data_IF_208196917546
#
_entry.id   IF_208196917546
#
_cell.length_a   1.000
_cell.length_b   1.000
_cell.length_c   1.000
_cell.angle_alpha   90.00
_cell.angle_beta   90.00
_cell.angle_gamma   90.00
#
_symmetry.space_group_name_H-M   'P 1'
#
loop_
_entity.id
_entity.type
_entity.pdbx_description
1 polymer ?
#
# COMPACT_ATOMS: atom_id res chain seq x y z
N UNK A 1 -2.79 1.78 -18.26
CA UNK A 1 -3.05 1.41 -16.91
C UNK A 1 -3.46 -0.48 -17.40
N UNK A 2 -2.42 -0.69 -15.88
CA UNK A 2 -2.76 -2.08 -15.64
C UNK A 2 -3.37 -2.77 -15.22
N UNK A 3 -3.41 -4.62 -15.28
CA UNK A 3 -4.97 -5.29 -15.39
C UNK A 3 -5.38 -5.04 -14.00
N UNK A 4 -4.45 -5.08 -13.07
CA UNK A 4 -4.35 -5.27 -11.85
C UNK A 4 -4.96 -4.52 -10.55
N UNK A 5 -4.69 -2.64 -11.45
CA UNK A 5 -5.01 -1.23 -10.81
C UNK A 5 -6.04 -1.24 -11.64
N UNK A 6 -6.58 -1.81 -13.23
CA UNK A 6 -7.90 -1.29 -13.65
C UNK A 6 -8.88 -2.54 -12.94
N UNK A 7 -8.43 -3.50 -12.16
CA UNK A 7 -9.53 -4.12 -11.65
C UNK A 7 -10.03 -3.40 -9.94
N UNK A 8 -9.28 -2.73 -9.60
CA UNK A 8 -9.02 -1.45 -8.36
C UNK A 8 -10.08 -0.06 -9.29
N UNK A 9 -9.61 0.14 -9.81
CA UNK A 9 -10.66 1.56 -10.34
C UNK A 9 -11.98 0.98 -11.23
N UNK A 10 -12.40 -0.34 -11.97
CA UNK A 10 -13.71 -0.56 -11.84
C UNK A 10 -14.62 -1.70 -10.60
N UNK A 11 -13.61 -1.72 -9.30
CA UNK A 11 -14.31 -1.90 -8.31
C UNK A 11 -14.82 -0.47 -7.69
N UNK A 12 -13.96 0.28 -7.48
CA UNK A 12 -14.18 1.55 -6.85
C UNK A 12 -15.34 2.45 -7.53
N UNK A 13 -15.45 2.45 -9.37
CA UNK A 13 -16.51 2.72 -9.51
C UNK A 13 -17.90 2.41 -9.53
N UNK A 14 -18.24 1.47 -8.60
CA UNK A 14 -19.23 0.82 -7.89
C UNK A 14 -19.63 0.91 -6.56
N UNK A 15 -18.69 1.84 -6.19
CA UNK A 15 -18.46 1.99 -4.14
C UNK A 15 -19.38 3.57 -4.41
N UNK A 16 -19.60 3.64 -2.92
CA UNK A 16 -20.44 5.31 -2.84
C UNK A 16 -19.43 5.64 -2.69
N UNK A 17 -19.65 7.34 -2.58
CA UNK A 17 -18.45 8.32 -1.75
C UNK A 17 -17.66 8.02 -0.36
N UNK A 18 -18.10 7.30 0.09
CA UNK A 18 -17.61 6.46 1.52
C UNK A 18 -17.28 5.19 1.53
N UNK A 19 -16.30 4.86 1.31
CA UNK A 19 -15.52 3.19 1.64
C UNK A 19 -16.04 2.62 2.71
N UNK A 20 -16.72 1.79 3.33
CA UNK A 20 -17.12 0.93 3.81
C UNK A 20 -15.48 -0.05 4.47
N UNK A 21 -15.51 -0.69 5.62
CA UNK A 21 -14.58 -1.21 5.52
C UNK A 21 -14.39 -2.44 5.11
N UNK A 22 -14.90 -2.99 4.17
CA UNK A 22 -15.08 -4.57 3.30
C UNK A 22 -14.62 -3.93 2.32
N UNK A 23 -14.86 -2.52 1.93
CA UNK A 23 -14.23 -2.33 0.45
C UNK A 23 -13.36 -1.82 0.44
N UNK A 24 -12.67 -1.36 1.74
CA UNK A 24 -11.06 -1.37 1.92
C UNK A 24 -10.29 -2.45 2.07
N UNK A 25 -10.99 -3.60 2.68
CA UNK A 25 -10.71 -4.47 3.19
C UNK A 25 -10.07 -5.12 1.33
N UNK A 26 -10.83 -5.33 0.80
CA UNK A 26 -10.99 -6.00 -0.90
C UNK A 26 -9.39 -5.12 -1.20
N UNK A 27 -9.60 -3.71 -1.19
CA UNK A 27 -9.22 -3.19 -2.50
C UNK A 27 -7.15 -3.24 -1.36
N UNK A 28 -6.84 -2.88 -0.39
CA UNK A 28 -5.72 -3.06 0.37
C UNK A 28 -5.23 -4.52 0.37
N UNK A 29 -5.75 -5.76 0.40
CA UNK A 29 -5.36 -6.90 0.25
C UNK A 29 -4.97 -7.01 -0.97
N UNK A 30 -5.53 -6.92 -2.56
CA UNK A 30 -4.98 -6.42 -3.89
C UNK A 30 -3.97 -5.64 -3.71
N UNK A 31 -3.62 -4.48 -3.26
CA UNK A 31 -2.32 -3.55 -3.43
C UNK A 31 -1.23 -4.47 -2.55
N UNK A 32 -1.67 -4.63 -1.40
CA UNK A 32 -0.57 -5.92 -0.64
C UNK A 32 -0.10 -6.76 -1.33
N UNK A 33 -1.07 -7.91 -2.24
CA UNK A 33 -0.36 -8.32 -3.25
C UNK A 33 0.24 -8.09 -4.22
N UNK A 34 0.44 -7.11 -4.39
CA UNK A 34 0.75 -6.64 -5.78
C UNK A 34 2.73 -6.16 -4.85
N UNK A 35 2.36 -5.58 -3.20
CA UNK A 35 3.76 -5.26 -2.79
C UNK A 35 4.44 -6.52 -2.74
N UNK A 36 3.76 -7.92 -2.16
CA UNK A 36 4.36 -8.84 -1.93
C UNK A 36 5.33 -9.53 -3.24
N UNK A 37 4.80 -9.15 -4.61
CA UNK A 37 6.08 -9.27 -5.06
C UNK A 37 7.35 -9.11 -5.67
N UNK A 38 7.21 -8.04 -4.72
CA UNK A 38 9.03 -7.07 -4.39
C UNK A 38 9.70 -7.02 -3.52
N UNK A 39 8.79 -7.69 -2.06
CA UNK A 39 9.08 -7.82 -0.84
C UNK A 39 10.60 -8.66 -0.38
N UNK A 40 11.05 -9.79 -1.83
CA UNK A 40 12.09 -9.95 -2.22
C UNK A 40 13.31 -9.45 -2.06
N UNK A 41 13.08 -8.46 -2.64
CA UNK A 41 13.86 -7.25 -3.21
C UNK A 41 14.52 -6.68 -2.28
N UNK A 42 13.53 -6.36 -0.87
CA UNK A 42 14.07 -5.60 0.29
C UNK A 42 14.79 -6.29 1.12
N UNK A 43 15.78 -5.74 1.73
CA UNK A 43 16.29 -6.67 3.50
C UNK A 43 15.72 -5.49 4.58
N UNK A 44 15.31 -4.58 4.08
CA UNK A 44 14.72 -3.93 5.41
C UNK A 44 13.72 -4.86 6.54
N UNK A 45 13.96 -4.93 7.52
CA UNK A 45 12.69 -5.55 8.49
C UNK A 45 11.78 -5.06 8.92
N UNK A 46 12.27 -3.43 8.56
CA UNK A 46 11.13 -2.63 9.21
C UNK A 46 9.81 -2.83 8.07
N UNK A 47 10.13 -2.86 6.66
CA UNK A 47 9.46 -2.83 5.68
C UNK A 47 8.48 -3.93 5.08
N UNK A 48 9.49 -5.16 5.68
CA UNK A 48 8.54 -6.73 5.99
C UNK A 48 7.78 -6.57 7.10
N UNK A 49 8.22 -6.12 8.18
CA UNK A 49 7.28 -6.48 9.22
C UNK A 49 6.18 -5.32 9.17
N UNK A 50 6.08 -4.48 8.83
CA UNK A 50 5.03 -3.14 8.26
C UNK A 50 3.83 -3.91 6.90
N UNK A 51 4.70 -4.61 6.08
CA UNK A 51 3.49 -5.76 5.84
C UNK A 51 2.92 -6.90 6.06
N UNK A 52 3.48 -7.75 7.01
CA UNK A 52 2.52 -8.46 7.74
C UNK A 52 1.60 -7.99 8.61
N UNK A 53 2.30 -6.65 9.50
CA UNK A 53 1.10 -6.25 10.09
C UNK A 53 0.07 -5.86 9.69
N UNK A 54 0.27 -5.09 8.68
CA UNK A 54 -0.78 -5.03 7.92
C UNK A 54 -1.93 -5.67 6.98
N UNK A 55 -0.87 -7.09 6.09
CA UNK A 55 -1.83 -7.87 5.40
C UNK A 55 -2.69 -9.15 6.29
N UNK A 56 -1.90 -8.88 8.04
CA UNK A 56 -2.72 -9.84 8.48
C UNK A 56 -4.12 -8.91 9.16
N UNK A 57 -3.78 -7.45 9.45
CA UNK A 57 -5.19 -6.96 9.79
C UNK A 57 -5.98 -6.78 8.72
N UNK A 58 -5.58 -6.72 7.34
CA UNK A 58 -6.59 -6.95 6.50
C UNK A 58 -7.23 -7.86 6.04
N UNK A 59 -6.24 -9.02 6.15
CA UNK A 59 -7.08 -10.27 5.94
C UNK A 59 -8.44 -10.92 7.20
N UNK A 60 -8.10 -10.43 8.54
CA UNK A 60 -8.70 -10.76 9.78
C UNK A 60 -9.01 -9.58 10.29
N UNK A 61 -9.03 -8.78 10.00
CA UNK A 61 -9.79 -7.30 10.72
C UNK A 61 -9.55 -7.37 12.38
N UNK A 62 -8.80 -8.19 12.28
CA UNK A 62 -8.66 -7.92 14.07
C UNK A 62 -7.72 -6.86 14.35
N UNK A 63 -8.27 -6.48 15.41
CA UNK A 63 -8.02 -5.26 15.91
C UNK A 63 -6.97 -5.23 17.01
N UNK A 64 -6.18 -6.26 17.23
CA UNK A 64 -5.03 -6.82 17.83
C UNK A 64 -3.85 -6.20 17.03
N UNK A 65 -4.14 -5.60 15.83
CA UNK A 65 -3.01 -4.72 14.78
C UNK A 65 -3.71 -3.12 15.07
N UNK A 66 -2.87 -2.53 15.89
CA UNK A 66 -3.32 -0.87 15.67
C UNK A 66 -2.89 -0.21 14.39
N UNK A 67 -3.67 -0.18 13.62
CA UNK A 67 -3.31 0.58 11.83
C UNK A 67 -3.17 2.10 12.53
N UNK A 68 -3.17 2.87 13.59
CA UNK A 68 -3.01 3.92 13.97
C UNK A 68 -1.35 3.91 14.04
N UNK A 69 -1.08 3.02 14.92
CA UNK A 69 0.36 3.05 15.67
C UNK A 69 1.37 2.09 14.47
N UNK A 70 0.30 1.22 13.30
CA UNK A 70 1.64 1.21 12.15
C UNK A 70 1.76 1.89 11.08
N UNK A 71 0.26 3.29 11.03
CA UNK A 71 0.85 3.90 10.03
C UNK A 71 2.06 5.25 10.73
N UNK A 72 2.00 5.33 11.81
CA UNK A 72 3.08 6.09 12.59
C UNK A 72 4.54 5.95 11.76
N UNK A 73 4.66 4.31 12.52
CA UNK A 73 5.71 3.66 12.33
C UNK A 73 6.13 3.41 10.71
N UNK A 74 5.53 3.45 9.65
CA UNK A 74 5.29 3.82 8.53
C UNK A 74 5.75 4.85 7.95
N UNK A 75 5.06 5.88 8.29
CA UNK A 75 5.63 7.48 8.08
C UNK A 75 7.12 7.76 8.93
N UNK A 76 7.16 7.17 10.47
CA UNK A 76 8.72 7.02 11.08
C UNK A 76 9.52 6.45 9.76
N UNK A 77 9.47 5.31 9.82
CA UNK A 77 10.46 4.86 8.65
C UNK A 77 10.14 5.61 7.00
N UNK A 78 9.06 6.30 6.62
CA UNK A 78 9.66 7.05 5.41
C UNK A 78 10.51 7.91 5.43
N UNK A 79 9.94 8.96 7.35
CA UNK A 79 10.89 10.20 7.04
C UNK A 79 12.58 9.92 7.18
N UNK A 80 12.83 8.84 7.74
CA UNK A 80 13.96 8.44 8.00
C UNK A 80 14.63 8.05 6.60
N UNK A 81 14.27 7.49 6.02
CA UNK A 81 14.69 6.56 4.61
C UNK A 81 14.69 8.13 3.32
N UNK A 82 13.83 8.93 3.48
CA UNK A 82 13.24 9.89 3.05
C UNK A 82 14.94 11.09 2.68
N UNK A 83 16.03 10.97 3.35
CA UNK A 83 17.08 11.08 2.53
C UNK A 83 18.10 11.08 1.87
N UNK A 84 17.50 9.48 1.46
CA UNK A 84 18.34 8.30 0.25
C UNK A 84 17.04 8.07 -0.93
N UNK A 85 17.24 9.33 -1.82
CA UNK A 85 16.76 9.18 -2.83
C UNK A 85 15.27 8.39 -3.27
N UNK A 86 14.62 8.99 -2.82
CA UNK A 86 13.21 8.50 -2.26
C UNK A 86 12.32 7.76 -3.09
N UNK A 87 12.66 7.78 -4.44
CA UNK A 87 11.47 7.58 -5.68
C UNK A 87 12.37 6.09 -6.60
N UNK A 88 13.28 5.53 -6.62
CA UNK A 88 14.50 5.01 -7.33
C UNK A 88 14.66 3.63 -6.53
N UNK A 89 14.77 3.74 -5.32
CA UNK A 89 14.60 2.03 -4.46
C UNK A 89 13.68 1.81 -4.06
N UNK A 90 13.96 0.36 -4.02
CA UNK A 90 12.54 -0.89 -3.86
C UNK A 90 12.18 -0.65 -2.61
N UNK A 91 12.82 -0.36 -1.48
CA UNK A 91 12.58 0.15 -0.25
C UNK A 91 11.76 1.06 0.20
N UNK A 92 12.16 2.13 -0.79
CA UNK A 92 11.08 3.39 -1.25
C UNK A 92 9.80 3.18 -1.66
N UNK A 93 9.92 2.55 -2.76
CA UNK A 93 8.47 2.02 -3.54
C UNK A 93 7.26 0.76 -2.10
N UNK A 94 8.09 0.17 -1.85
CA UNK A 94 7.44 -0.76 -1.08
C UNK A 94 6.99 -0.08 -0.05
N UNK A 95 6.80 0.88 0.44
CA UNK A 95 7.07 1.90 1.74
C UNK A 95 5.62 2.69 1.53
N UNK A 96 5.79 2.80 -0.07
CA UNK A 96 4.90 3.62 -0.44
C UNK A 96 2.93 2.94 -0.50
N UNK A 97 3.24 1.88 -1.24
CA UNK A 97 2.36 0.78 -1.05
C UNK A 97 1.41 0.88 0.35
N UNK A 98 2.21 0.76 1.34
CA UNK A 98 2.51 0.29 2.65
C UNK A 98 1.87 0.97 3.20
N UNK A 99 2.22 2.01 3.07
CA UNK A 99 1.60 3.43 3.55
C UNK A 99 -0.03 3.99 3.39
N UNK A 100 -0.58 3.75 1.93
CA UNK A 100 -1.42 3.83 1.84
C UNK A 100 -2.34 2.65 1.92
N UNK A 101 -1.70 1.26 2.87
CA UNK A 101 -2.81 0.83 3.25
C UNK A 101 -2.94 0.39 4.68
N UNK A 102 -2.14 1.24 5.69
CA UNK A 102 -2.55 1.52 7.08
C UNK A 102 -3.09 3.05 6.89
N UNK A 103 -3.67 3.81 6.08
CA UNK A 103 -4.35 4.56 5.93
C UNK A 103 -5.80 4.54 6.15
N UNK A 104 -6.45 5.67 7.02
CA UNK A 104 -8.15 5.67 7.51
C UNK A 104 -8.77 6.20 6.85
N UNK A 105 -8.25 6.70 5.36
CA UNK A 105 -9.19 7.25 4.59
C UNK A 105 -10.25 6.25 3.96
N UNK A 106 -11.86 7.18 3.94
CA UNK A 106 -12.93 6.47 3.38
C UNK A 106 -12.75 6.88 2.08
N UNK A 107 -13.00 8.11 1.66
CA UNK A 107 -13.24 8.89 0.64
C UNK A 107 -12.80 8.30 -0.75
N UNK A 108 -13.49 8.18 -1.97
CA UNK A 108 -14.01 7.09 -2.65
C UNK A 108 -12.43 8.39 -3.63
N UNK A 109 -12.41 9.55 -3.58
CA UNK A 109 -11.31 10.27 -4.32
C UNK A 109 -10.04 10.37 -3.75
N UNK A 110 -9.61 9.88 -2.60
CA UNK A 110 -8.44 9.56 -1.99
C UNK A 110 -7.87 8.17 -2.68
N UNK A 111 -8.83 7.42 -2.58
CA UNK A 111 -8.52 5.81 -3.09
C UNK A 111 -8.66 6.12 -4.87
N UNK A 112 -9.03 6.80 -5.71
CA UNK A 112 -9.40 7.33 -7.17
C UNK A 112 -7.80 7.23 -7.25
N UNK A 113 -7.33 8.92 -6.77
CA UNK A 113 -6.09 9.18 -6.64
C UNK A 113 -4.61 8.40 -6.51
N UNK A 114 -4.75 7.71 -4.87
CA UNK A 114 -4.14 6.58 -4.94
C UNK A 114 -3.94 5.73 -5.87
N UNK A 115 -4.67 4.93 -6.59
CA UNK A 115 -4.88 4.13 -7.52
C UNK A 115 -3.72 4.46 -8.54
N UNK A 116 -3.68 5.64 -8.94
CA UNK A 116 -2.71 6.78 -10.07
C UNK A 116 -1.33 6.72 -9.84
N UNK A 117 -1.05 6.76 -8.14
CA UNK A 117 0.20 6.81 -7.92
C UNK A 117 0.73 5.31 -8.24
N UNK A 118 -0.55 4.31 -7.40
CA UNK A 118 0.32 3.00 -7.44
C UNK A 118 0.50 2.49 -8.72
N UNK A 119 -0.24 2.89 -9.62
CA UNK A 119 0.25 2.34 -11.65
C UNK A 119 1.35 3.02 -11.83
N UNK A 120 1.80 4.55 -11.24
CA UNK A 120 3.21 4.42 -11.21
C UNK A 120 4.46 3.96 -10.42
N UNK A 121 4.31 3.84 -9.42
CA UNK A 121 5.18 2.54 -8.02
C UNK A 121 5.57 1.51 -8.90
N UNK A 122 4.27 0.55 -9.98
CA UNK A 122 4.79 -0.45 -9.74
C UNK A 122 5.39 -0.32 -11.65
N UNK A 123 5.59 0.87 -12.60
CA UNK A 123 6.20 1.00 -13.54
C UNK A 123 7.34 1.32 -13.10
N UNK A 124 7.95 1.49 -11.75
CA UNK A 124 9.37 2.03 -11.17
C UNK A 124 9.85 0.84 -11.02
N UNK A 125 9.16 -0.18 -10.14
CA UNK A 125 9.22 -1.07 -9.48
C UNK A 125 9.76 -2.17 -10.59
N UNK A 126 9.06 -2.47 -11.30
CA UNK A 126 9.61 -3.18 -12.77
C UNK A 126 10.88 -3.14 -13.37
N UNK A 127 11.13 -1.45 -13.39
CA UNK A 127 12.17 -0.65 -13.96
C UNK A 127 13.59 -1.12 -13.01
N UNK A 128 13.27 -1.47 -11.94
CA UNK A 128 14.32 -1.73 -10.68
C UNK A 128 14.71 -3.53 -10.61
N UNK A 129 13.87 -3.74 -10.79
CA UNK A 129 14.14 -5.74 -10.50
C UNK A 129 14.04 -6.16 -12.01
N UNK A 130 14.65 -5.32 -13.28
CA UNK A 130 15.09 -6.03 -14.58
C UNK A 130 16.99 -4.89 -14.33
#
# INVERSE_FOLDING_TARGET
MRTEIKELYDYLEQCDDELTIHEKQLMNLKILHIAEKYLSQTKNKDIIDIYHQAHHYWQTLDKQVNLDELDDHAWELNNKLFGIRYGHHIDGILLRFLLGTTEKNSDKDYFDQLFDFYDSLINRAEKLGK
#
